data_IF_485782492810
#
_entry.id   IF_485782492810
#
_cell.length_a   1.000
_cell.length_b   1.000
_cell.length_c   1.000
_cell.angle_alpha   90.00
_cell.angle_beta   90.00
_cell.angle_gamma   90.00
#
_symmetry.space_group_name_H-M   'P 1'
#
loop_
_entity.id
_entity.type
_entity.pdbx_description
1 polymer ?
#
# COMPACT_ATOMS: atom_id res chain seq x y z
N UNK A 1 7.03 -16.11 -23.49
CA UNK A 1 7.68 -15.17 -22.77
C UNK A 1 7.47 -15.00 -21.01
N UNK A 2 8.27 -15.13 -20.35
CA UNK A 2 7.53 -16.12 -19.14
C UNK A 2 8.80 -15.94 -18.09
N UNK A 3 9.53 -14.63 -17.99
CA UNK A 3 10.79 -13.95 -17.16
C UNK A 3 10.40 -12.93 -16.16
N UNK A 4 9.11 -11.87 -16.70
CA UNK A 4 9.24 -10.98 -15.66
C UNK A 4 8.24 -10.69 -14.56
N UNK A 5 7.38 -11.52 -14.62
CA UNK A 5 5.96 -12.09 -13.41
C UNK A 5 6.37 -12.73 -12.51
N UNK A 6 7.55 -13.54 -12.37
CA UNK A 6 7.76 -14.65 -11.57
C UNK A 6 8.06 -14.54 -10.26
N UNK A 7 8.66 -13.04 -9.66
CA UNK A 7 9.45 -12.55 -8.75
C UNK A 7 8.39 -12.42 -7.44
N UNK A 8 7.29 -11.67 -7.86
CA UNK A 8 6.49 -11.11 -6.84
C UNK A 8 5.37 -12.76 -6.77
N UNK A 9 5.17 -13.64 -7.68
CA UNK A 9 4.21 -14.57 -7.44
C UNK A 9 4.78 -15.68 -6.52
N UNK A 10 5.99 -15.57 -5.71
CA UNK A 10 6.12 -16.46 -4.32
C UNK A 10 5.42 -15.73 -2.93
N UNK A 11 5.00 -14.33 -3.09
CA UNK A 11 4.13 -13.39 -2.10
C UNK A 11 2.65 -13.78 -2.55
N UNK A 12 2.40 -14.39 -3.20
CA UNK A 12 0.97 -14.05 -3.23
C UNK A 12 -0.43 -14.47 -1.97
N UNK A 13 -1.07 -13.55 -1.45
CA UNK A 13 -1.67 -13.68 -0.49
C UNK A 13 -3.24 -13.64 -0.95
N UNK A 14 -4.03 -13.67 -0.26
CA UNK A 14 -5.54 -13.67 -0.23
C UNK A 14 -5.55 -12.05 -0.71
N UNK A 15 -6.66 -11.36 -1.09
CA UNK A 15 -6.99 -9.97 -1.42
C UNK A 15 -7.72 -10.03 0.11
N UNK A 16 -8.15 -8.73 0.15
CA UNK A 16 -9.41 -7.93 1.08
C UNK A 16 -10.65 -8.65 0.54
N UNK A 17 -11.42 -8.98 1.30
CA UNK A 17 -12.96 -9.07 0.80
C UNK A 17 -13.61 -7.80 0.05
N UNK A 18 -14.20 -7.76 -0.92
CA UNK A 18 -14.98 -6.47 -1.16
C UNK A 18 -16.14 -6.54 -1.09
N UNK A 19 -16.80 -5.24 -0.18
CA UNK A 19 -18.16 -5.35 0.04
C UNK A 19 -18.67 -3.81 -0.19
N UNK A 20 -19.66 -4.07 -1.29
CA UNK A 20 -20.83 -5.01 -1.90
C UNK A 20 -19.31 -5.29 -2.90
N UNK A 21 -20.15 -6.35 -3.69
CA UNK A 21 -19.14 -6.82 -4.60
C UNK A 21 -18.97 -5.98 -5.74
N UNK A 22 -18.05 -5.65 -6.32
CA UNK A 22 -17.47 -4.96 -7.84
C UNK A 22 -18.60 -5.59 -8.27
N UNK A 23 -18.61 -4.39 -9.51
CA UNK A 23 -19.28 -4.97 -10.95
C UNK A 23 -18.61 -5.70 -11.78
N UNK A 24 -19.15 -6.26 -12.45
CA UNK A 24 -18.60 -7.43 -13.36
C UNK A 24 -17.14 -6.96 -13.97
N UNK A 25 -16.99 -5.83 -14.36
CA UNK A 25 -15.36 -5.11 -15.24
C UNK A 25 -14.31 -5.34 -14.25
N UNK A 26 -14.73 -4.92 -12.59
CA UNK A 26 -13.84 -5.28 -11.77
C UNK A 26 -13.71 -6.43 -10.84
N UNK A 27 -14.61 -7.53 -10.95
CA UNK A 27 -14.72 -9.01 -10.70
C UNK A 27 -13.61 -9.52 -11.31
N UNK A 28 -12.92 -10.68 -10.23
CA UNK A 28 -11.77 -11.37 -10.38
C UNK A 28 -11.90 -12.55 -10.06
N UNK A 29 -11.34 -13.85 -11.26
CA UNK A 29 -11.18 -14.80 -11.11
C UNK A 29 -10.85 -15.51 -9.66
N UNK A 30 -9.22 -14.66 -9.99
CA UNK A 30 -8.47 -14.93 -9.11
C UNK A 30 -8.41 -13.78 -7.83
N UNK A 31 -8.87 -13.89 -6.78
CA UNK A 31 -8.63 -12.45 -6.14
C UNK A 31 -7.52 -12.84 -5.08
N UNK A 32 -6.24 -12.00 -5.55
CA UNK A 32 -5.15 -12.40 -5.03
C UNK A 32 -4.26 -10.72 -4.90
N UNK A 33 -3.62 -10.75 -3.85
CA UNK A 33 -2.84 -9.24 -3.66
C UNK A 33 -1.44 -9.83 -3.27
N UNK A 34 -0.75 -9.37 -2.71
CA UNK A 34 0.82 -9.28 -2.33
C UNK A 34 1.27 -9.46 -1.03
N UNK A 35 1.73 -10.21 0.06
CA UNK A 35 2.17 -9.86 0.93
C UNK A 35 3.47 -9.45 0.85
N UNK A 36 3.60 -8.13 1.20
CA UNK A 36 5.33 -7.30 0.88
C UNK A 36 4.99 -6.01 2.20
N UNK A 37 5.72 -6.95 3.52
CA UNK A 37 5.63 -5.67 4.51
C UNK A 37 6.51 -4.42 4.24
N UNK A 38 6.00 -3.45 4.79
CA UNK A 38 6.61 -1.77 4.46
C UNK A 38 6.63 -1.39 5.83
N UNK A 39 8.23 -0.75 5.96
CA UNK A 39 8.29 0.09 7.22
C UNK A 39 8.44 1.50 6.53
N UNK A 40 8.06 2.44 7.42
CA UNK A 40 8.64 4.00 6.97
C UNK A 40 9.24 4.05 8.33
N UNK A 41 10.31 5.03 8.24
CA UNK A 41 11.62 5.27 9.00
C UNK A 41 12.21 6.71 8.67
N UNK A 42 11.98 7.21 10.33
CA UNK A 42 12.02 8.98 10.28
C UNK A 42 13.27 9.32 11.15
N UNK A 43 14.34 9.84 10.59
CA UNK A 43 15.63 10.01 11.23
C UNK A 43 15.74 11.58 11.43
N UNK A 44 15.23 12.58 12.47
CA UNK A 44 16.16 13.30 12.83
C UNK A 44 17.14 14.19 12.40
N UNK A 45 17.39 15.09 12.10
CA UNK A 45 18.77 15.12 11.73
C UNK A 45 20.04 15.39 13.03
N UNK A 46 19.35 15.63 14.48
CA UNK A 46 20.50 15.28 15.46
C UNK A 46 20.68 14.25 16.37
N UNK A 47 19.72 13.16 16.04
CA UNK A 47 20.22 11.64 16.21
C UNK A 47 20.67 10.96 15.38
N UNK A 48 21.36 10.10 16.29
CA UNK A 48 22.01 8.63 15.38
C UNK A 48 21.27 7.87 14.47
N UNK A 49 20.22 7.71 15.45
CA UNK A 49 19.44 6.96 15.20
C UNK A 49 18.19 7.05 14.59
N UNK A 50 17.53 6.00 13.31
CA UNK A 50 16.61 6.40 12.77
C UNK A 50 15.18 5.74 13.63
N UNK A 51 14.39 6.15 13.82
CA UNK A 51 13.07 5.33 14.53
C UNK A 51 11.99 4.84 13.16
N UNK A 52 11.67 4.17 13.49
CA UNK A 52 10.38 3.18 12.67
C UNK A 52 9.06 3.65 13.28
N UNK A 53 8.65 4.80 12.45
CA UNK A 53 7.50 5.50 12.86
C UNK A 53 6.07 4.71 11.91
N UNK A 54 6.10 3.82 11.30
CA UNK A 54 4.69 2.55 10.82
C UNK A 54 5.41 1.80 10.43
N UNK A 55 4.72 0.64 10.55
CA UNK A 55 5.21 -0.86 10.10
C UNK A 55 3.69 -1.20 9.33
N UNK A 56 3.67 -1.65 8.36
CA UNK A 56 2.13 -1.88 7.14
C UNK A 56 2.75 -2.61 6.53
N UNK A 57 1.18 -3.44 5.47
CA UNK A 57 1.63 -4.13 4.29
C UNK A 57 1.00 -3.77 3.15
N UNK A 58 1.80 -4.28 1.72
CA UNK A 58 0.37 -4.07 0.63
C UNK A 58 -0.17 -5.05 0.33
N UNK A 59 -0.58 -5.61 1.71
CA UNK A 59 -1.81 -6.80 1.48
C UNK A 59 -3.04 -5.96 1.94
N UNK A 60 -2.74 -5.14 2.58
CA UNK A 60 -3.76 -4.00 3.20
C UNK A 60 -4.80 -3.63 1.92
N UNK A 61 -4.19 -3.44 0.51
CA UNK A 61 -4.83 -2.59 -0.35
C UNK A 61 -6.23 -3.13 -0.72
N UNK A 62 -7.10 -2.71 -0.96
CA UNK A 62 -8.63 -2.70 -0.66
C UNK A 62 -8.88 -3.39 -2.25
N UNK A 63 -8.23 -2.15 -3.32
CA UNK A 63 -8.41 -2.52 -4.47
C UNK A 63 -7.20 -2.90 -5.37
N UNK A 64 -7.16 -3.98 -5.97
CA UNK A 64 -6.02 -4.55 -6.67
C UNK A 64 -5.55 -4.00 -7.68
N UNK A 65 -4.01 -3.98 -8.17
CA UNK A 65 -3.01 -3.35 -9.17
C UNK A 65 -4.13 -3.35 -10.35
N UNK A 66 -4.48 -4.23 -10.70
CA UNK A 66 -5.06 -5.33 -11.77
C UNK A 66 -6.48 -4.55 -12.19
N UNK A 67 -7.59 -4.04 -10.60
CA UNK A 67 -8.88 -3.23 -10.71
C UNK A 67 -8.49 -1.68 -10.85
N UNK A 68 -7.07 -1.77 -10.55
CA UNK A 68 -6.54 0.00 -10.55
C UNK A 68 -6.65 0.31 -11.95
N UNK A 69 -6.14 -0.35 -12.38
CA UNK A 69 -5.81 -0.08 -14.02
C UNK A 69 -6.65 -0.22 -15.14
N UNK A 70 -7.55 -1.72 -14.49
CA UNK A 70 -9.13 -2.15 -15.62
C UNK A 70 -10.09 -0.81 -15.33
N UNK A 71 -9.96 0.19 -14.05
CA UNK A 71 -10.77 1.24 -14.05
C UNK A 71 -10.31 2.38 -14.32
N UNK A 72 -8.89 2.29 -14.49
CA UNK A 72 -8.19 3.72 -15.62
C UNK A 72 -8.53 3.55 -16.71
N UNK A 73 -8.67 2.44 -17.29
CA UNK A 73 -8.30 2.26 -18.53
C UNK A 73 -9.97 1.98 -19.45
N UNK A 74 -11.14 1.85 -18.27
CA UNK A 74 -12.34 1.46 -18.65
C UNK A 74 -13.24 2.78 -19.65
N UNK A 75 -12.78 3.76 -19.94
CA UNK A 75 -13.42 4.84 -20.69
C UNK A 75 -12.84 5.14 -21.77
N UNK A 76 -11.99 4.35 -22.29
CA UNK A 76 -10.40 4.72 -23.57
C UNK A 76 -9.29 5.31 -22.91
N UNK A 77 -9.08 5.62 -21.96
CA UNK A 77 -7.67 6.45 -21.21
C UNK A 77 -6.68 5.45 -21.77
N UNK A 78 -6.00 5.96 -22.43
CA UNK A 78 -4.47 4.74 -22.67
C UNK A 78 -3.18 5.40 -21.96
N UNK A 79 -3.11 3.67 -21.65
CA UNK A 79 -1.77 3.51 -20.79
C UNK A 79 -0.75 3.53 -21.92
N UNK A 80 0.66 3.66 -21.65
CA UNK A 80 2.09 3.33 -22.35
C UNK A 80 2.61 3.04 -20.89
N UNK A 81 3.97 2.61 -22.08
CA UNK A 81 5.21 1.85 -21.29
C UNK A 81 6.20 2.95 -20.61
N UNK A 82 6.29 2.56 -19.20
CA UNK A 82 6.43 3.74 -18.31
C UNK A 82 5.79 4.77 -17.59
N UNK A 83 4.49 4.46 -17.92
CA UNK A 83 3.66 5.05 -17.11
C UNK A 83 3.62 4.53 -15.26
N UNK A 84 3.64 5.33 -14.77
CA UNK A 84 3.55 4.97 -13.02
C UNK A 84 2.29 5.18 -12.26
N UNK A 85 1.97 3.80 -12.08
CA UNK A 85 0.72 3.79 -10.89
C UNK A 85 0.87 3.71 -9.86
N UNK A 86 0.37 4.56 -9.01
CA UNK A 86 0.64 4.31 -7.24
C UNK A 86 -0.46 3.91 -6.63
N UNK A 87 -0.14 3.07 -5.64
CA UNK A 87 -1.21 2.45 -4.85
C UNK A 87 -2.60 3.56 -4.18
N UNK A 88 -2.15 4.95 -3.85
CA UNK A 88 -2.54 5.30 -3.14
C UNK A 88 -1.72 5.58 -1.68
N UNK A 89 -2.08 5.98 -0.70
CA UNK A 89 -1.41 5.82 0.92
C UNK A 89 -2.03 4.37 1.75
N UNK A 90 -1.07 3.67 1.53
CA UNK A 90 -1.08 2.02 2.12
C UNK A 90 -1.37 2.18 3.99
N UNK A 91 -2.40 2.94 4.35
CA UNK A 91 -2.83 2.39 5.93
C UNK A 91 -3.65 0.70 6.12
N UNK A 92 -2.85 0.30 7.25
CA UNK A 92 -3.20 -0.97 7.59
C UNK A 92 -4.14 -0.54 8.69
N UNK A 93 -4.61 -1.76 9.45
CA UNK A 93 -5.93 -1.83 10.72
C UNK A 93 -5.36 -1.04 12.21
N UNK A 94 -3.98 -1.21 11.81
CA UNK A 94 -3.54 -0.65 13.31
C UNK A 94 -2.77 0.54 13.50
N UNK A 95 -2.86 1.15 14.35
CA UNK A 95 -2.33 2.75 14.62
C UNK A 95 -0.73 2.85 13.85
N UNK A 96 -0.38 1.64 14.49
CA UNK A 96 1.42 1.72 13.68
C UNK A 96 1.52 1.23 12.34
N UNK A 97 0.23 1.26 11.96
CA UNK A 97 0.44 0.96 9.97
C UNK A 97 -0.16 1.87 9.43
N UNK A 98 -0.97 3.06 9.65
CA UNK A 98 -0.65 4.20 9.73
C UNK A 98 -0.13 4.69 8.65
N UNK A 99 0.15 4.99 7.12
CA UNK A 99 0.21 5.70 5.83
C UNK A 99 1.29 6.95 5.69
N UNK A 100 0.54 7.83 6.41
CA UNK A 100 1.20 8.97 6.70
C UNK A 100 1.30 9.70 7.78
N UNK A 101 1.92 10.81 7.80
CA UNK A 101 1.75 11.56 9.77
C UNK A 101 0.73 12.27 10.08
N UNK A 102 -0.35 12.38 9.10
CA UNK A 102 -1.30 13.24 9.44
C UNK A 102 -2.43 12.13 10.18
N UNK A 103 -2.48 11.08 9.45
CA UNK A 103 -3.33 10.00 10.23
C UNK A 103 -2.32 9.17 11.23
N UNK A 104 -0.83 8.87 11.67
CA UNK A 104 -0.48 8.82 12.99
C UNK A 104 -0.46 9.86 13.82
N UNK A 105 -0.60 10.96 13.47
CA UNK A 105 -0.30 12.52 14.51
C UNK A 105 -2.24 12.35 15.00
N UNK A 106 -3.26 11.86 14.01
CA UNK A 106 -4.06 12.45 14.02
C UNK A 106 -4.14 13.79 14.05
N UNK A 107 -3.93 14.64 12.85
CA UNK A 107 -4.03 15.75 12.76
C UNK A 107 -2.82 16.46 13.48
N UNK A 108 -2.47 15.84 14.16
CA UNK A 108 -1.46 16.49 15.13
C UNK A 108 -1.69 16.68 16.84
N UNK A 109 -2.66 16.09 16.87
CA UNK A 109 -3.21 16.06 18.39
C UNK A 109 -2.47 14.40 19.05
N UNK A 110 -2.13 13.89 18.12
CA UNK A 110 -1.01 13.17 18.91
C UNK A 110 0.20 13.09 18.43
N UNK A 111 0.96 12.56 19.45
CA UNK A 111 2.80 13.20 19.02
C UNK A 111 3.19 11.41 18.66
N UNK A 112 4.03 11.30 17.98
CA UNK A 112 4.53 10.21 17.65
C UNK A 112 6.22 10.04 18.20
N UNK A 113 6.74 9.09 19.14
CA UNK A 113 8.00 9.46 18.95
C UNK A 113 8.81 9.06 17.99
N UNK A 114 10.15 9.64 18.13
CA UNK A 114 10.88 9.93 16.92
C UNK A 114 12.21 10.47 17.81
N UNK A 115 13.11 9.42 17.40
CA UNK A 115 14.18 9.45 18.50
C UNK A 115 14.52 9.51 20.17
N UNK A 116 15.66 9.07 20.54
CA UNK A 116 15.44 9.18 22.12
C UNK A 116 15.36 10.64 22.58
N UNK A 117 14.69 10.97 23.20
CA UNK A 117 14.84 12.17 24.58
C UNK A 117 15.59 11.58 25.63
N UNK A 118 16.74 12.66 25.87
CA UNK A 118 17.85 11.81 27.11
C UNK A 118 16.98 13.48 28.06
#
# INVERSE_FOLDING_TARGET
MDCHSGCFKAFHCEAPKQEPEPLSYLAEKNHVNYDIPLEVWIKPKDQSDASIVAKTNFKHLYWMVTQQLAHHTINGCNMRPGDIFATGTLSGPEPESLGCLLELTWNGQKEIPVGFFF
#
